data_IF_271550403075
#
_entry.id   IF_271550403075
#
_cell.length_a   1.000
_cell.length_b   1.000
_cell.length_c   1.000
_cell.angle_alpha   90.00
_cell.angle_beta   90.00
_cell.angle_gamma   90.00
#
_symmetry.space_group_name_H-M   'P 1'
#
loop_
_entity.id
_entity.type
_entity.pdbx_description
1 polymer ?
#
# COMPACT_ATOMS: atom_id res chain seq x y z
N UNK A 1 -9.04 0.21 16.36
CA UNK A 1 -8.19 -0.01 14.67
C UNK A 1 -8.61 2.05 15.00
N UNK A 2 -7.18 2.00 14.11
CA UNK A 2 -7.35 3.66 14.25
C UNK A 2 -7.09 4.19 12.32
N UNK A 3 -8.60 4.38 12.45
CA UNK A 3 -8.16 4.10 10.48
C UNK A 3 -8.69 5.92 10.12
N UNK A 4 -7.43 6.19 9.76
CA UNK A 4 -7.48 7.76 8.75
C UNK A 4 -7.40 7.79 7.69
N UNK A 5 -8.39 8.68 6.74
CA UNK A 5 -8.81 9.12 5.54
C UNK A 5 -8.52 10.76 5.55
N UNK A 6 -7.68 10.69 4.42
CA UNK A 6 -7.41 12.04 3.94
C UNK A 6 -7.27 12.19 2.96
N UNK A 7 -7.02 13.87 2.21
CA UNK A 7 -7.01 13.80 0.92
C UNK A 7 -6.00 15.13 0.13
N UNK A 8 -5.32 14.52 -0.66
CA UNK A 8 -3.55 14.96 -0.55
C UNK A 8 -3.73 15.42 -2.06
N UNK A 9 -3.43 16.80 -2.59
CA UNK A 9 -3.56 17.29 -3.88
C UNK A 9 -4.75 17.20 -4.72
N UNK A 10 -5.20 16.93 -4.33
CA UNK A 10 -6.81 16.30 -5.19
C UNK A 10 -7.82 17.48 -5.28
N UNK A 11 -7.26 18.22 -6.57
CA UNK A 11 -8.47 18.90 -6.90
C UNK A 11 -9.86 18.17 -7.54
N UNK A 12 -9.55 17.67 -8.62
CA UNK A 12 -10.84 17.22 -9.18
C UNK A 12 -11.04 15.71 -8.38
N UNK A 13 -12.35 15.00 -8.72
CA UNK A 13 -12.43 13.53 -8.32
C UNK A 13 -12.78 13.46 -6.73
N UNK A 14 -13.34 14.50 -6.20
CA UNK A 14 -13.73 14.70 -4.58
C UNK A 14 -14.95 13.53 -4.31
N UNK A 15 -15.45 13.49 -4.92
CA UNK A 15 -16.49 12.06 -5.39
C UNK A 15 -15.59 10.96 -4.50
N UNK A 16 -14.19 10.42 -5.02
CA UNK A 16 -14.02 9.24 -4.98
C UNK A 16 -13.40 9.60 -3.60
N UNK A 17 -12.98 10.66 -2.86
CA UNK A 17 -12.45 10.86 -1.40
C UNK A 17 -13.32 10.87 -1.12
N UNK A 18 -14.76 10.80 -1.35
CA UNK A 18 -15.91 10.79 0.27
C UNK A 18 -16.29 9.35 0.11
N UNK A 19 -16.13 8.42 -1.58
CA UNK A 19 -16.55 7.58 -1.39
C UNK A 19 -15.63 6.27 -0.30
N UNK A 20 -14.33 6.69 -0.58
CA UNK A 20 -13.17 6.15 0.58
C UNK A 20 -13.63 6.12 1.97
N UNK A 21 -13.58 7.24 2.23
CA UNK A 21 -14.07 7.93 3.47
C UNK A 21 -15.19 6.53 4.02
N UNK A 22 -16.20 7.01 3.02
CA UNK A 22 -17.74 5.81 3.40
C UNK A 22 -17.00 4.62 3.84
N UNK A 23 -16.68 3.83 2.62
CA UNK A 23 -16.29 2.74 2.44
C UNK A 23 -15.29 2.10 3.35
N UNK A 24 -13.84 2.81 3.59
CA UNK A 24 -12.90 2.03 4.22
C UNK A 24 -12.72 1.55 5.82
N UNK A 25 -13.80 2.48 6.72
CA UNK A 25 -14.64 1.45 7.53
C UNK A 25 -15.13 0.55 7.86
N UNK A 26 -15.89 -0.15 6.58
CA UNK A 26 -16.40 -1.01 6.21
C UNK A 26 -15.95 -2.00 5.75
N UNK A 27 -14.52 -1.97 4.19
CA UNK A 27 -13.57 -2.47 4.07
C UNK A 27 -13.17 -3.44 5.50
N UNK A 28 -12.09 -2.31 6.07
CA UNK A 28 -11.24 -2.58 7.17
C UNK A 28 -11.87 -3.49 8.41
N UNK A 29 -13.47 -3.67 8.31
CA UNK A 29 -14.35 -4.32 9.06
C UNK A 29 -13.90 -6.08 8.55
N UNK A 30 -14.90 -6.07 7.26
CA UNK A 30 -14.59 -7.36 6.81
C UNK A 30 -13.25 -7.92 6.85
N UNK A 31 -12.41 -7.25 6.23
CA UNK A 31 -10.93 -7.49 6.52
C UNK A 31 -10.26 -8.02 7.89
N UNK A 32 -10.93 -7.15 8.94
CA UNK A 32 -10.55 -7.45 10.63
C UNK A 32 -11.08 -8.84 10.58
N UNK A 33 -12.09 -9.59 10.46
CA UNK A 33 -13.01 -10.43 10.56
C UNK A 33 -12.83 -12.02 9.83
N UNK A 34 -12.01 -11.83 8.44
CA UNK A 34 -11.57 -12.49 7.59
C UNK A 34 -10.10 -13.09 6.94
N UNK A 35 -8.90 -11.99 7.12
CA UNK A 35 -8.08 -11.88 6.70
C UNK A 35 -7.10 -12.35 8.36
N UNK A 36 -6.14 -13.47 8.00
CA UNK A 36 -5.00 -13.50 9.17
C UNK A 36 -4.09 -11.87 9.22
N UNK A 37 -4.00 -11.75 10.12
CA UNK A 37 -3.32 -10.48 11.10
C UNK A 37 -3.73 -9.75 11.87
N UNK A 38 -3.75 -8.34 11.53
CA UNK A 38 -4.18 -7.43 12.37
C UNK A 38 -4.69 -5.86 11.53
N UNK A 39 -5.31 -5.17 12.09
CA UNK A 39 -4.99 -3.94 11.30
C UNK A 39 -4.76 -2.87 12.39
N UNK A 40 -3.59 -2.49 12.11
CA UNK A 40 -2.99 -1.74 13.42
C UNK A 40 -3.46 -0.32 13.02
N UNK A 41 -2.45 0.93 12.68
CA UNK A 41 -2.65 2.16 12.30
C UNK A 41 -2.71 1.93 10.85
N UNK A 42 -3.93 2.75 10.30
CA UNK A 42 -4.04 2.20 8.77
C UNK A 42 -4.32 4.16 8.68
N UNK A 43 -3.02 4.94 7.46
CA UNK A 43 -3.32 5.68 6.91
C UNK A 43 -4.14 5.73 5.32
N UNK A 44 -4.76 6.21 4.85
CA UNK A 44 -5.53 6.31 3.77
C UNK A 44 -5.11 7.68 2.84
N UNK A 45 -4.37 7.90 2.32
CA UNK A 45 -4.22 9.24 1.27
C UNK A 45 -4.56 8.97 0.00
N UNK A 46 -5.71 9.67 -0.15
CA UNK A 46 -6.69 9.74 -1.46
C UNK A 46 -5.71 10.77 -2.31
N UNK A 47 -5.63 10.71 -3.51
CA UNK A 47 -4.69 11.79 -4.39
C UNK A 47 -4.51 11.64 -5.81
N UNK A 48 -3.97 12.18 -6.95
CA UNK A 48 -3.92 11.96 -7.99
C UNK A 48 -2.65 11.75 -8.37
N UNK A 49 -2.86 11.31 -9.47
CA UNK A 49 -1.27 10.31 -10.11
C UNK A 49 0.30 11.17 -10.28
N UNK A 50 -0.22 12.43 -10.10
CA UNK A 50 0.99 13.59 -9.95
C UNK A 50 1.69 13.17 -8.87
N UNK A 51 1.01 13.32 -7.17
CA UNK A 51 1.42 13.04 -6.38
C UNK A 51 1.58 11.97 -5.94
N UNK A 52 1.42 10.68 -6.46
CA UNK A 52 1.39 9.34 -5.82
C UNK A 52 2.75 8.79 -5.57
N UNK A 53 3.31 8.46 -6.38
CA UNK A 53 4.58 8.31 -6.60
C UNK A 53 6.07 8.79 -5.41
N UNK A 54 5.35 10.36 -4.75
CA UNK A 54 6.42 10.88 -4.06
C UNK A 54 5.52 10.32 -2.75
N UNK A 55 4.66 10.37 -2.69
CA UNK A 55 4.21 9.71 -1.56
C UNK A 55 4.37 8.51 -0.91
N UNK A 56 4.34 7.45 -2.36
CA UNK A 56 4.94 6.00 -2.19
C UNK A 56 6.15 6.02 -1.38
N UNK A 57 7.22 6.97 -2.36
CA UNK A 57 8.51 6.92 -1.81
C UNK A 57 8.54 7.49 -0.85
N UNK A 58 8.18 8.54 -0.30
CA UNK A 58 8.19 8.72 1.03
C UNK A 58 7.54 8.23 2.49
N UNK A 59 6.74 7.52 2.38
CA UNK A 59 6.24 5.99 2.88
C UNK A 59 7.47 5.28 2.80
N UNK A 60 8.09 4.57 2.11
CA UNK A 60 8.77 3.46 1.77
C UNK A 60 10.32 3.97 2.22
N UNK A 61 10.87 5.48 2.60
CA UNK A 61 11.59 6.00 3.02
C UNK A 61 11.72 6.04 4.68
N UNK A 62 10.77 5.93 5.16
CA UNK A 62 10.53 5.70 6.53
C UNK A 62 11.09 4.73 7.08
N UNK A 63 10.79 3.35 6.17
CA UNK A 63 10.98 1.92 6.62
C UNK A 63 12.70 1.93 6.62
N UNK A 64 13.57 2.98 6.33
CA UNK A 64 15.25 2.75 6.13
C UNK A 64 15.79 2.96 7.16
N UNK A 65 16.89 2.34 7.96
CA UNK A 65 17.78 2.72 8.80
C UNK A 65 19.11 3.60 8.53
N UNK A 66 18.91 4.71 6.86
CA UNK A 66 19.66 5.34 6.63
C UNK A 66 19.04 6.24 5.22
N UNK A 67 20.06 6.98 4.65
CA UNK A 67 19.69 8.19 3.68
C UNK A 67 19.90 7.73 2.73
N UNK A 68 19.00 7.07 1.77
CA UNK A 68 19.67 6.82 0.30
C UNK A 68 20.37 7.39 -0.09
N UNK A 69 21.41 6.88 -1.20
CA UNK A 69 22.38 8.09 -2.11
C UNK A 69 21.19 8.68 -3.52
N UNK A 70 21.68 9.96 -3.86
CA UNK A 70 20.52 11.10 -4.56
C UNK A 70 20.70 10.09 -5.75
N UNK A 71 21.09 9.15 -6.11
CA UNK A 71 21.16 8.25 -7.28
C UNK A 71 20.24 6.95 -6.94
N UNK A 72 20.32 6.42 -6.03
CA UNK A 72 19.74 5.65 -5.74
C UNK A 72 17.76 5.98 -5.72
N UNK A 73 17.62 7.17 -4.89
CA UNK A 73 16.54 7.57 -4.37
C UNK A 73 15.99 7.97 -5.84
N UNK A 74 16.72 8.66 -6.75
CA UNK A 74 16.38 8.83 -8.25
C UNK A 74 15.82 7.83 -9.06
N UNK A 75 16.14 6.43 -8.58
CA UNK A 75 15.68 5.25 -9.76
C UNK A 75 14.68 4.80 -9.15
N UNK A 76 14.51 5.13 -7.87
CA UNK A 76 13.56 4.03 -7.28
C UNK A 76 11.87 5.23 -7.77
N UNK A 77 12.14 6.79 -7.54
CA UNK A 77 11.19 7.34 -8.10
C UNK A 77 10.90 7.43 -9.49
N UNK A 78 11.68 6.95 -9.99
CA UNK A 78 11.77 6.82 -11.67
C UNK A 78 10.86 5.28 -11.60
N UNK A 79 10.82 4.44 -10.78
CA UNK A 79 10.64 3.22 -11.28
C UNK A 79 8.97 2.89 -10.48
N UNK A 80 9.03 3.48 -9.37
CA UNK A 80 7.74 4.22 -8.73
C UNK A 80 6.58 4.75 -9.64
N UNK A 81 7.28 6.18 -10.40
CA UNK A 81 6.09 6.75 -11.24
C UNK A 81 6.13 5.89 -12.43
N UNK A 82 7.02 4.92 -12.96
CA UNK A 82 6.29 4.09 -13.97
C UNK A 82 4.99 3.07 -13.43
N UNK A 83 5.38 2.80 -12.34
CA UNK A 83 4.12 1.92 -11.46
C UNK A 83 2.74 2.51 -11.48
N UNK A 84 2.96 3.58 -10.74
CA UNK A 84 1.83 4.40 -10.37
C UNK A 84 1.14 5.01 -11.58
N UNK A 85 1.58 4.68 -12.98
CA UNK A 85 1.01 5.13 -14.33
C UNK A 85 -0.16 4.42 -14.52
N UNK A 86 -0.39 3.21 -14.08
CA UNK A 86 -1.38 1.84 -13.85
C UNK A 86 -1.95 1.74 -12.83
N UNK A 87 -1.50 2.14 -11.52
CA UNK A 87 -1.65 1.84 -9.84
C UNK A 87 -2.88 2.40 -9.37
N UNK A 88 -4.07 1.69 -8.72
CA UNK A 88 -5.17 2.31 -8.27
C UNK A 88 -4.79 2.57 -7.01
N UNK A 89 -4.01 1.80 -6.14
CA UNK A 89 -3.37 2.48 -4.57
C UNK A 89 -2.15 1.67 -4.80
N UNK A 90 -1.51 1.56 -3.60
CA UNK A 90 -0.54 1.04 -3.09
C UNK A 90 -0.52 1.06 -1.03
N UNK A 91 -0.37 0.30 -1.00
CA UNK A 91 -0.03 -0.07 0.91
C UNK A 91 1.09 -0.55 0.82
N UNK A 92 1.61 0.97 1.72
CA UNK A 92 3.23 0.76 2.56
C UNK A 92 2.74 0.43 3.58
N UNK A 93 3.88 -0.48 4.55
CA UNK A 93 3.89 -0.63 5.36
C UNK A 93 4.22 0.27 6.49
N UNK A 94 4.24 0.59 7.94
CA UNK A 94 5.13 1.34 9.07
C UNK A 94 5.87 0.80 9.80
N UNK A 95 7.15 1.21 10.27
CA UNK A 95 7.79 0.87 11.35
C UNK A 95 7.37 0.65 12.46
N UNK A 96 5.99 1.28 12.50
CA UNK A 96 5.64 0.64 14.03
C UNK A 96 4.40 -0.66 13.68
N UNK A 97 4.39 -0.97 12.33
CA UNK A 97 3.51 -2.25 11.86
C UNK A 97 1.87 -1.78 12.01
N UNK A 98 2.04 -0.37 11.40
CA UNK A 98 0.92 0.05 10.35
C UNK A 98 1.02 0.06 9.44
N UNK A 99 0.10 1.10 8.39
CA UNK A 99 0.37 1.23 7.15
C UNK A 99 -0.44 2.47 6.47
N UNK A 100 0.99 3.10 4.95
CA UNK A 100 0.14 4.13 4.52
C UNK A 100 -0.44 3.28 2.95
N UNK A 101 -2.16 3.73 3.07
CA UNK A 101 -2.18 3.42 1.70
C UNK A 101 -2.77 4.61 0.75
N UNK A 102 -1.63 4.71 -0.45
CA UNK A 102 -1.47 6.15 -1.28
C UNK A 102 -2.60 5.35 -2.42
N UNK A 103 -4.07 6.20 -2.79
CA UNK A 103 -5.03 5.40 -3.45
C UNK A 103 -5.33 7.33 -4.62
N UNK A 104 -5.20 6.25 -5.57
CA UNK A 104 -5.25 7.50 -7.16
C UNK A 104 -7.00 7.14 -7.61
N UNK A 105 -7.14 8.63 -7.23
CA UNK A 105 -8.45 8.73 -7.22
C UNK A 105 -9.29 8.77 -8.91
N UNK A 106 -7.84 8.72 -9.82
CA UNK A 106 -7.89 8.56 -10.90
C UNK A 106 -8.30 7.52 -11.74
N UNK A 107 -8.15 6.70 -11.50
CA UNK A 107 -8.29 5.21 -11.81
C UNK A 107 -9.30 4.16 -11.13
N UNK A 108 -10.68 5.58 -10.58
CA UNK A 108 -11.35 4.73 -10.22
C UNK A 108 -12.70 5.12 -10.87
N UNK A 109 -13.76 4.94 -11.74
CA UNK A 109 -14.62 5.10 -12.04
C UNK A 109 -15.80 4.65 -11.15
N UNK A 110 -16.43 3.83 -10.43
CA UNK A 110 -17.28 3.01 -9.72
C UNK A 110 -16.46 3.15 -8.26
N UNK A 111 -17.95 3.19 -7.70
CA UNK A 111 -18.06 2.59 -6.17
C UNK A 111 -17.54 0.98 -5.73
N UNK A 112 -18.29 0.31 -6.82
CA UNK A 112 -17.32 -1.13 -6.53
C UNK A 112 -15.82 -1.23 -6.91
N UNK A 113 -15.25 -0.46 -7.84
CA UNK A 113 -14.15 -0.41 -8.06
C UNK A 113 -12.90 0.36 -6.79
N UNK A 114 -13.43 1.47 -6.16
CA UNK A 114 -12.88 1.94 -4.60
C UNK A 114 -13.01 0.99 -4.39
N UNK A 115 -14.33 0.32 -3.50
CA UNK A 115 -14.51 -1.23 -2.65
C UNK A 115 -13.73 -2.05 -3.29
N UNK A 116 -13.43 -2.70 -3.94
CA UNK A 116 -12.07 -4.06 -4.47
C UNK A 116 -10.75 -2.85 -3.80
N UNK A 117 -10.30 -2.29 -4.76
CA UNK A 117 -8.98 -1.62 -4.28
C UNK A 117 -8.71 -1.68 -2.69
N UNK A 118 -9.82 -1.02 -1.74
CA UNK A 118 -9.73 -0.65 -0.33
C UNK A 118 -9.58 -1.99 -0.14
N UNK A 119 -10.71 -3.23 -0.05
CA UNK A 119 -10.26 -4.52 0.64
C UNK A 119 -8.96 -5.56 0.05
N UNK A 120 -8.44 -5.05 -1.25
CA UNK A 120 -7.25 -5.18 -1.57
C UNK A 120 -6.01 -4.95 -0.72
N UNK A 121 -5.40 -3.72 -0.81
CA UNK A 121 -4.69 -2.75 0.02
C UNK A 121 -4.70 -2.97 1.69
N UNK A 122 -6.54 -3.10 2.13
CA UNK A 122 -5.75 -3.34 3.34
C UNK A 122 -5.91 -4.50 4.02
N UNK A 123 -5.86 -5.69 2.71
CA UNK A 123 -5.43 -7.37 2.94
C UNK A 123 -4.17 -7.14 3.00
N UNK A 124 -3.54 -6.45 2.03
CA UNK A 124 -1.68 -6.14 2.75
C UNK A 124 -1.63 -5.38 4.05
N UNK A 125 -2.43 -4.59 4.30
CA UNK A 125 -1.97 -3.88 5.62
C UNK A 125 -1.79 -4.64 6.78
N UNK A 126 -3.15 -5.90 6.83
CA UNK A 126 -3.05 -6.92 7.71
C UNK A 126 -1.77 -8.07 7.45
N UNK A 127 -1.76 -8.23 6.65
CA UNK A 127 -0.05 -8.95 5.76
C UNK A 127 0.75 -8.59 6.49
N UNK A 128 0.97 -6.93 6.44
CA UNK A 128 2.40 -6.52 6.94
C UNK A 128 2.45 -6.43 8.52
N UNK A 129 1.13 -7.26 9.17
CA UNK A 129 1.42 -7.05 10.67
C UNK A 129 1.70 -8.47 10.96
N UNK A 130 2.08 -9.60 10.22
CA UNK A 130 2.57 -10.59 9.66
C UNK A 130 3.92 -11.04 10.69
N UNK A 131 4.08 -12.14 11.71
CA UNK A 131 5.58 -12.86 11.69
C UNK A 131 6.70 -12.65 10.58
N UNK A 132 7.34 -11.29 10.76
CA UNK A 132 8.84 -11.59 9.54
C UNK A 132 8.23 -11.05 8.07
N UNK A 133 6.81 -10.34 7.91
CA UNK A 133 6.51 -9.34 6.71
C UNK A 133 7.58 -8.25 6.43
N UNK A 134 7.08 -7.55 7.78
CA UNK A 134 7.60 -6.21 7.88
C UNK A 134 9.59 -6.56 7.61
N UNK A 135 10.02 -7.36 8.57
CA UNK A 135 11.20 -7.10 8.69
C UNK A 135 12.14 -7.69 6.68
N UNK A 136 11.24 -7.78 6.08
CA UNK A 136 11.78 -8.73 4.79
C UNK A 136 10.92 -7.58 3.61
N UNK A 137 10.27 -7.04 4.06
CA UNK A 137 10.27 -5.66 3.31
C UNK A 137 10.95 -4.82 3.64
N UNK A 138 11.53 -4.49 4.48
CA UNK A 138 12.61 -3.61 5.32
C UNK A 138 13.75 -4.02 4.34
N UNK A 139 14.04 -5.32 4.90
CA UNK A 139 15.13 -5.77 3.81
C UNK A 139 15.74 -5.17 2.41
N UNK A 140 14.38 -5.80 1.78
CA UNK A 140 14.28 -5.09 0.40
C UNK A 140 14.39 -3.98 0.13
N UNK A 141 13.75 -3.06 0.81
CA UNK A 141 13.37 -1.70 0.47
C UNK A 141 14.68 -0.95 0.65
N UNK A 142 15.89 -1.63 1.84
CA UNK A 142 17.23 -1.09 1.93
C UNK A 142 18.29 -2.02 0.96
N UNK A 143 17.52 -3.06 0.00
CA UNK A 143 18.27 -3.57 -1.06
C UNK A 143 18.20 -2.58 -2.59
N UNK A 144 16.85 -2.29 -2.22
CA UNK A 144 16.13 -1.43 -3.33
C UNK A 144 17.16 0.63 -3.69
N UNK A 145 16.94 0.69 -2.36
CA UNK A 145 17.83 2.16 -1.93
C UNK A 145 19.33 1.88 -1.85
N UNK A 146 20.08 0.81 -2.19
CA UNK A 146 21.52 0.96 -1.96
C UNK A 146 21.80 0.97 -0.56
N UNK A 147 21.32 0.85 0.07
CA UNK A 147 22.21 0.77 1.85
C UNK A 147 22.36 -0.68 1.96
N UNK A 148 21.63 -1.68 1.89
CA UNK A 148 22.02 -3.16 2.13
C UNK A 148 21.42 -3.87 1.38
N UNK A 149 22.38 -4.39 0.26
CA UNK A 149 23.03 -5.82 -0.77
C UNK A 149 21.94 -7.24 -0.13
N UNK A 150 20.69 -6.99 -0.61
CA UNK A 150 19.79 -8.52 -0.34
C UNK A 150 20.72 -9.84 -0.91
N UNK A 151 20.89 -11.17 -0.51
CA UNK A 151 21.47 -12.05 -1.17
C UNK A 151 20.47 -12.71 -2.08
N UNK A 152 21.15 -13.40 -3.91
CA UNK A 152 19.81 -13.39 -4.33
C UNK A 152 19.02 -14.76 -4.31
N UNK A 153 19.32 -15.35 -3.45
CA UNK A 153 18.40 -16.51 -2.70
C UNK A 153 16.99 -16.08 -1.96
N UNK A 154 17.40 -14.70 -0.96
CA UNK A 154 16.22 -14.17 -0.86
C UNK A 154 15.99 -13.04 -0.74
N UNK A 155 16.20 -12.67 -2.27
CA UNK A 155 15.31 -12.00 -3.47
C UNK A 155 14.48 -12.86 -3.93
N UNK A 156 14.80 -14.18 -4.30
CA UNK A 156 13.43 -14.90 -4.88
C UNK A 156 13.12 -15.28 -3.64
N UNK A 157 13.02 -15.43 -2.91
CA UNK A 157 12.07 -15.91 -1.98
C UNK A 157 11.13 -14.70 -1.32
N UNK A 158 11.69 -13.55 -1.22
CA UNK A 158 10.78 -12.51 -1.08
C UNK A 158 9.96 -12.12 -2.74
N UNK A 159 10.63 -12.41 -3.78
CA UNK A 159 9.53 -12.25 -4.81
C UNK A 159 8.35 -13.61 -4.43
N UNK A 160 8.16 -14.93 -4.35
CA UNK A 160 7.30 -15.65 -4.03
C UNK A 160 6.58 -15.71 -2.70
N UNK A 161 7.10 -14.96 -1.88
CA UNK A 161 6.25 -14.98 -0.92
C UNK A 161 5.39 -13.40 -1.41
N UNK A 162 5.56 -12.28 -2.06
CA UNK A 162 5.06 -11.28 -2.28
C UNK A 162 3.81 -11.74 -3.59
N UNK A 163 4.56 -12.86 -4.44
CA UNK A 163 3.26 -13.55 -5.19
C UNK A 163 2.25 -14.26 -4.67
N UNK A 164 2.64 -14.93 -3.54
CA UNK A 164 1.76 -15.63 -2.26
C UNK A 164 0.51 -14.31 -1.46
N UNK A 165 1.34 -13.43 -1.33
CA UNK A 165 0.22 -12.26 -0.62
C UNK A 165 -0.55 -11.22 -1.69
N UNK A 166 -0.25 -10.95 -2.92
CA UNK A 166 -0.92 -10.90 -3.31
C UNK A 166 -1.87 -11.48 -4.80
N UNK A 167 -1.74 -12.72 -4.24
CA UNK A 167 -2.86 -14.02 -4.71
C UNK A 167 -3.87 -13.90 -3.23
N UNK A 168 -3.39 -13.87 -2.30
CA UNK A 168 -4.29 -13.72 -1.15
C UNK A 168 -5.27 -12.34 -0.90
N UNK A 169 -4.80 -11.34 -1.78
CA UNK A 169 -5.50 -10.01 -1.65
C UNK A 169 -6.48 -10.21 -2.75
N UNK A 170 -6.09 -10.63 -4.23
CA UNK A 170 -7.07 -10.99 -5.08
C UNK A 170 -8.00 -11.72 -4.56
N UNK A 171 -7.98 -12.74 -3.74
CA UNK A 171 -9.08 -14.01 -2.99
C UNK A 171 -9.71 -13.18 -1.99
N UNK A 172 -9.64 -12.14 -1.53
CA UNK A 172 -10.11 -11.57 -0.70
C UNK A 172 -11.02 -10.18 -1.32
N UNK A 173 -10.97 -10.21 -2.65
CA UNK A 173 -11.52 -8.69 -3.54
C UNK A 173 -12.95 -9.02 -3.46
N UNK A 174 -13.84 -10.41 -3.41
CA UNK A 174 -15.21 -10.64 -3.38
C UNK A 174 -15.92 -9.85 -1.53
N UNK A 175 -15.12 -9.85 -0.91
CA UNK A 175 -15.57 -8.79 0.04
C UNK A 175 -16.18 -7.74 -0.34
N UNK A 176 -15.54 -7.11 -1.03
CA UNK A 176 -15.87 -5.89 -2.31
C UNK A 176 -17.75 -5.77 -2.27
N UNK A 177 -18.09 -6.67 -2.34
CA UNK A 177 -19.34 -6.83 -2.86
C UNK A 177 -20.47 -7.26 -1.50
N UNK A 178 -19.64 -6.69 -0.34
CA UNK A 178 -20.77 -6.60 1.35
C UNK A 178 -20.66 -5.17 1.37
N UNK A 179 -19.86 -4.49 0.70
CA UNK A 179 -19.53 -3.14 1.41
C UNK A 179 -20.04 -1.69 0.19
N UNK A 180 -19.93 -2.63 -1.12
CA UNK A 180 -19.68 -1.60 -2.43
C UNK A 180 -21.83 -1.26 -2.55
#
# INVERSE_FOLDING_TARGET
>A
MNLTVEVHQLFARRDIGRQVKRLAPLAAREITYTVPGRLAEVRIVVTGPKALPGLIVEAETVLLDGEPSRSHASRELRETRQLARTAQARAVPTPEGGAVIVVNAMEHRTTHEVAVTLVHELTHAAQFTRRGVLERIVRDRHDAYGLRRQRPREAREHLRQVEAEEREAYEAEYLADRIA
#
